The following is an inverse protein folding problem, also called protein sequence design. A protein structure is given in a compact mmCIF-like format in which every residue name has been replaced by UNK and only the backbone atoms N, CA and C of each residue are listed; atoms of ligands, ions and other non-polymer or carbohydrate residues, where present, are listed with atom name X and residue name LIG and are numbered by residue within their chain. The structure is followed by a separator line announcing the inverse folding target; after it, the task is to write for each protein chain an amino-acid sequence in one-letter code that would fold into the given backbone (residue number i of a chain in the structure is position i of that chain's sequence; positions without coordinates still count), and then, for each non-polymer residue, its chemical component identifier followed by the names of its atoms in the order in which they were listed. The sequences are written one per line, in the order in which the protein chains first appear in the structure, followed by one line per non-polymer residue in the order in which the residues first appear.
data_IF_256926789285
#
_entry.id   IF_256926789285
#
_cell.length_a   1.000
_cell.length_b   1.000
_cell.length_c   1.000
_cell.angle_alpha   90.00
_cell.angle_beta   90.00
_cell.angle_gamma   90.00
#
_symmetry.space_group_name_H-M   'P 1'
#
loop_
_entity.id
_entity.type
_entity.pdbx_description
1 polymer ?
#
# COMPACT_ATOMS: atom_id res chain seq x y z
N UNK A 1 25.84 15.46 31.70
CA UNK A 1 25.06 14.52 30.07
C UNK A 1 24.33 13.57 30.58
N UNK A 2 23.00 12.87 30.86
CA UNK A 2 22.40 12.00 31.66
C UNK A 2 22.15 11.14 30.78
N UNK A 3 22.87 9.77 30.86
CA UNK A 3 22.92 8.69 29.82
C UNK A 3 21.01 8.24 29.56
N UNK A 4 21.04 8.58 28.28
CA UNK A 4 19.65 8.04 28.18
C UNK A 4 19.00 6.84 28.46
N UNK A 5 18.84 6.31 29.37
CA UNK A 5 18.28 5.41 29.96
C UNK A 5 17.36 4.29 28.92
N UNK A 6 18.28 3.42 27.71
CA UNK A 6 17.66 2.77 26.43
C UNK A 6 16.93 1.52 27.64
N UNK A 7 15.49 1.99 27.59
CA UNK A 7 14.46 1.19 28.40
C UNK A 7 14.71 0.01 27.75
N UNK A 8 15.66 -1.10 28.48
CA UNK A 8 15.32 -2.76 28.21
C UNK A 8 14.25 -3.31 27.28
N UNK A 9 14.10 -3.49 25.89
CA UNK A 9 12.94 -4.00 25.17
C UNK A 9 13.53 -5.30 25.35
N UNK A 10 12.32 -6.28 26.04
CA UNK A 10 12.65 -7.71 26.10
C UNK A 10 12.03 -8.25 24.28
N UNK A 11 11.28 -7.14 23.81
CA UNK A 11 11.01 -7.92 22.33
C UNK A 11 11.60 -8.07 21.90
N UNK A 12 12.17 -9.41 20.89
CA UNK A 12 12.74 -9.73 19.94
C UNK A 12 13.12 -8.93 18.75
N UNK A 13 14.02 -8.12 18.39
CA UNK A 13 14.50 -7.36 17.16
C UNK A 13 13.31 -7.25 16.26
N UNK A 14 13.14 -8.74 15.62
CA UNK A 14 12.30 -8.76 14.31
C UNK A 14 11.07 -8.88 14.68
N UNK A 15 10.27 -8.96 15.57
CA UNK A 15 8.80 -8.61 16.03
C UNK A 15 8.91 -6.80 16.76
N UNK A 16 9.78 -6.43 16.72
CA UNK A 16 9.56 -4.98 17.39
C UNK A 16 9.07 -3.78 15.89
N UNK A 17 7.82 -3.10 16.25
CA UNK A 17 7.29 -2.81 15.77
C UNK A 17 8.16 -1.09 14.49
N UNK A 18 9.05 -0.78 15.02
CA UNK A 18 9.91 -0.27 14.50
C UNK A 18 11.18 -0.60 13.29
N UNK A 19 11.25 -2.00 13.82
CA UNK A 19 12.25 -2.61 12.63
C UNK A 19 11.46 -3.39 11.88
N UNK A 20 10.12 -3.97 12.05
CA UNK A 20 9.00 -4.13 11.00
C UNK A 20 8.81 -2.94 9.71
N UNK A 21 8.56 -1.73 10.24
CA UNK A 21 8.75 -0.17 9.44
C UNK A 21 10.01 -0.17 8.94
N UNK A 22 11.04 -0.55 9.14
CA UNK A 22 12.47 -1.21 8.49
C UNK A 22 12.50 -1.51 7.33
N UNK A 23 12.11 -2.75 7.59
CA UNK A 23 12.04 -3.95 6.45
C UNK A 23 11.02 -3.47 5.70
N UNK A 24 9.59 -3.29 6.08
CA UNK A 24 8.86 -3.14 5.10
C UNK A 24 9.52 -1.51 3.80
N UNK A 25 10.00 -0.71 4.58
CA UNK A 25 10.42 0.43 4.04
C UNK A 25 11.57 0.22 2.92
N UNK A 26 12.37 -1.09 2.84
CA UNK A 26 13.24 -1.30 2.64
C UNK A 26 12.81 -2.66 1.35
N UNK A 27 11.52 -2.94 1.35
CA UNK A 27 10.87 -3.91 0.64
C UNK A 27 10.70 -3.74 -0.49
N UNK A 28 11.31 -4.09 -1.50
CA UNK A 28 11.29 -3.90 -3.10
C UNK A 28 9.56 -2.94 -3.85
N UNK A 29 8.52 -3.81 -3.19
CA UNK A 29 7.49 -3.09 -3.56
C UNK A 29 7.18 -1.84 -3.24
N UNK A 30 7.00 -1.74 -1.23
CA UNK A 30 6.62 -0.71 -0.63
C UNK A 30 7.21 0.49 -0.72
N UNK A 31 8.73 0.29 -1.34
CA UNK A 31 9.90 1.58 -1.67
C UNK A 31 8.72 2.49 -2.79
N UNK A 32 7.83 1.70 -3.33
CA UNK A 32 7.13 2.73 -4.66
C UNK A 32 6.71 3.67 -3.97
N UNK A 33 6.07 4.06 -2.90
CA UNK A 33 5.61 4.76 -1.96
C UNK A 33 5.89 6.04 -2.08
N UNK A 34 7.59 5.99 -1.44
CA UNK A 34 8.58 6.70 -1.17
C UNK A 34 9.63 7.69 -2.39
N UNK A 35 8.69 6.84 -3.74
CA UNK A 35 9.66 7.45 -4.91
C UNK A 35 9.04 9.05 -5.09
N UNK A 36 9.75 9.62 -5.79
CA UNK A 36 8.99 10.77 -6.89
C UNK A 36 8.07 10.81 -7.59
N UNK A 37 7.24 11.57 -7.36
CA UNK A 37 5.86 11.45 -8.15
C UNK A 37 5.67 10.37 -9.54
N UNK A 38 6.03 11.07 -10.34
CA UNK A 38 6.56 10.80 -12.01
C UNK A 38 6.76 9.36 -11.62
N UNK A 39 7.96 8.96 -10.86
CA UNK A 39 8.57 7.83 -11.05
C UNK A 39 7.42 6.49 -10.43
N UNK A 40 7.02 7.18 -9.32
CA UNK A 40 5.56 6.25 -8.43
C UNK A 40 4.20 6.32 -10.03
N UNK A 41 4.02 6.96 -10.61
CA UNK A 41 3.00 6.93 -11.67
C UNK A 41 3.20 6.22 -12.56
N UNK A 42 4.80 5.85 -13.17
CA UNK A 42 5.42 4.92 -14.23
C UNK A 42 5.30 3.61 -13.35
N UNK A 43 5.60 3.66 -12.73
CA UNK A 43 5.22 2.32 -12.03
C UNK A 43 4.21 1.21 -11.68
N UNK A 44 2.94 2.77 -11.76
CA UNK A 44 1.87 2.19 -11.61
C UNK A 44 1.37 2.00 -13.24
N UNK A 45 1.81 2.91 -14.17
CA UNK A 45 1.42 2.50 -15.60
C UNK A 45 1.91 1.59 -16.13
N UNK A 46 2.84 1.08 -15.73
CA UNK A 46 3.59 -0.36 -16.11
C UNK A 46 3.14 -1.31 -15.38
N UNK A 47 2.49 -1.34 -14.60
CA UNK A 47 1.25 -2.89 -13.89
C UNK A 47 -0.09 -2.71 -15.00
N UNK A 48 -0.48 -1.08 -14.87
CA UNK A 48 -1.26 -1.07 -15.50
C UNK A 48 -1.31 -1.73 -17.29
N UNK A 49 -0.37 -1.36 -18.26
CA UNK A 49 0.46 -1.14 -19.27
C UNK A 49 0.25 -3.59 -19.46
N UNK A 50 0.96 -3.95 -18.19
CA UNK A 50 1.10 -5.06 -18.31
C UNK A 50 -0.19 -5.99 -18.02
N UNK A 51 -1.15 -5.47 -17.14
CA UNK A 51 -2.35 -5.96 -17.42
C UNK A 51 -3.05 -5.99 -18.42
N UNK A 52 -2.58 -4.83 -19.67
CA UNK A 52 -3.35 -5.54 -20.51
C UNK A 52 -3.08 -6.21 -21.48
N UNK A 53 -1.72 -7.29 -21.15
CA UNK A 53 -1.79 -8.70 -22.20
C UNK A 53 -2.48 -9.84 -21.44
N UNK A 54 -3.85 -9.49 -20.33
CA UNK A 54 -4.40 -10.64 -19.55
C UNK A 54 -5.87 -9.94 -20.43
N UNK A 55 -6.33 -8.59 -19.91
CA UNK A 55 -7.17 -7.92 -20.16
C UNK A 55 -7.80 -7.66 -21.60
N UNK A 56 -6.82 -7.32 -22.03
CA UNK A 56 -7.01 -7.38 -24.06
C UNK A 56 -7.97 -8.26 -24.46
N UNK A 57 -7.15 -9.72 -25.03
CA UNK A 57 -7.82 -10.80 -25.08
C UNK A 57 -9.20 -11.01 -24.93
N UNK A 58 -9.14 -10.94 -22.90
CA UNK A 58 -10.31 -11.11 -22.56
C UNK A 58 -11.29 -10.04 -23.06
N UNK A 59 -11.37 -8.60 -23.10
CA UNK A 59 -12.31 -7.80 -23.61
C UNK A 59 -11.84 -7.87 -25.64
N UNK A 60 -11.46 -8.33 -26.19
CA UNK A 60 -11.24 -8.53 -27.72
C UNK A 60 -12.43 -9.65 -27.83
N UNK A 61 -12.76 -10.91 -26.66
CA UNK A 61 -13.65 -11.64 -27.10
C UNK A 61 -14.65 -10.87 -26.51
N UNK A 62 -15.44 -10.02 -26.04
CA UNK A 62 -16.96 -9.14 -25.58
C UNK A 62 -17.03 -8.20 -26.55
N UNK A 63 -15.66 -7.37 -27.16
CA UNK A 63 -15.83 -6.46 -28.14
C UNK A 63 -15.02 -6.55 -28.97
N UNK A 64 -15.36 -7.25 -30.20
CA UNK A 64 -14.28 -6.97 -31.59
C UNK A 64 -13.88 -6.12 -31.70
N UNK A 65 -12.50 -5.71 -31.72
CA UNK A 65 -11.76 -4.55 -31.74
C UNK A 65 -11.73 -3.66 -33.24
N UNK A 66 -12.38 -4.38 -34.18
CA UNK A 66 -12.88 -3.77 -35.54
C UNK A 66 -14.59 -3.15 -35.57
N UNK A 67 -15.08 -3.57 -34.45
CA UNK A 67 -16.85 -3.30 -34.52
C UNK A 67 -16.65 -2.25 -33.89
N UNK A 68 -16.28 -2.11 -32.51
CA UNK A 68 -16.13 -1.35 -30.93
C UNK A 68 -15.11 -1.02 -30.63
N UNK A 69 -13.99 -0.50 -31.15
CA UNK A 69 -12.66 -0.12 -30.55
C UNK A 69 -12.38 0.59 -29.49
N UNK A 70 -13.71 1.87 -29.56
CA UNK A 70 -14.07 2.45 -28.64
C UNK A 70 -13.92 1.84 -26.98
N UNK A 71 -15.44 0.54 -26.75
CA UNK A 71 -15.20 -0.11 -25.82
C UNK A 71 -14.64 -1.02 -25.85
N UNK A 72 -13.74 -1.91 -26.87
CA UNK A 72 -12.70 -2.51 -26.55
C UNK A 72 -11.55 -1.96 -25.64
N UNK A 73 -11.15 -0.65 -25.99
CA UNK A 73 -9.60 0.25 -25.08
C UNK A 73 -10.47 0.69 -23.83
N UNK A 74 -11.67 0.70 -23.55
CA UNK A 74 -12.19 1.41 -22.16
C UNK A 74 -12.75 -0.38 -21.42
N UNK A 75 -12.83 -1.56 -21.72
CA UNK A 75 -12.97 -2.54 -21.10
C UNK A 75 -11.73 -3.59 -20.81
N UNK A 76 -10.39 -3.49 -21.60
CA UNK A 76 -9.58 -3.77 -21.54
C UNK A 76 -8.75 -3.10 -20.34
N UNK A 77 -8.47 -1.84 -20.53
CA UNK A 77 -8.66 -0.86 -20.03
C UNK A 77 -8.77 -0.62 -18.76
N UNK A 78 -9.95 -0.68 -18.31
CA UNK A 78 -10.67 -0.81 -16.72
C UNK A 78 -10.39 -2.40 -15.91
N UNK A 79 -10.46 -3.28 -17.02
CA UNK A 79 -9.65 -4.41 -16.56
C UNK A 79 -8.07 -4.62 -15.94
N UNK A 80 -7.56 -3.44 -16.34
CA UNK A 80 -6.10 -3.10 -15.92
C UNK A 80 -5.81 -2.45 -15.01
N UNK A 81 -7.26 -1.30 -15.01
CA UNK A 81 -7.08 -0.99 -13.24
C UNK A 81 -7.34 -1.71 -12.44
N UNK A 82 -7.76 -2.86 -12.36
CA UNK A 82 -8.20 -3.71 -11.43
C UNK A 82 -6.57 -4.58 -10.63
N UNK A 83 -5.65 -4.55 -11.86
CA UNK A 83 -4.24 -4.86 -11.04
C UNK A 83 -3.49 -4.01 -10.44
N UNK A 84 -3.84 -2.27 -10.64
CA UNK A 84 -3.25 -1.49 -10.05
C UNK A 84 -3.74 -1.06 -8.66
N UNK A 85 -5.14 -1.36 -8.85
CA UNK A 85 -6.11 -1.20 -7.11
C UNK A 85 -5.41 -2.72 -6.59
N UNK A 86 -5.05 -3.76 -7.24
CA UNK A 86 -4.62 -4.68 -6.05
C UNK A 86 -3.53 -4.14 -5.37
N UNK A 87 -2.37 -3.69 -6.44
CA UNK A 87 -1.24 -3.16 -5.80
C UNK A 87 -1.24 -2.33 -5.10
N UNK A 88 -2.28 -1.27 -5.12
CA UNK A 88 -2.59 -0.51 -4.05
C UNK A 88 -3.03 -0.39 -3.07
N UNK A 89 -4.03 -1.30 -2.89
CA UNK A 89 -4.60 -2.47 -1.46
C UNK A 89 -3.61 -3.07 -1.24
N UNK A 90 -2.64 -3.51 -1.73
CA UNK A 90 -1.68 -4.24 -0.70
C UNK A 90 -0.65 -3.17 0.05
N UNK A 91 -0.12 -2.35 -0.75
CA UNK A 91 0.70 -0.87 -0.49
C UNK A 91 -0.31 -0.61 0.99
N UNK A 92 -1.88 -0.03 0.60
CA UNK A 92 -1.96 0.15 2.03
C UNK A 92 -2.79 -0.28 3.21
N UNK A 93 -2.55 -1.67 2.80
CA UNK A 93 -2.94 -2.31 4.03
C UNK A 93 -1.48 -2.66 4.67
N UNK A 94 -0.61 -2.83 3.57
CA UNK A 94 0.90 -2.75 4.98
C UNK A 94 1.19 -2.06 5.44
N UNK A 95 1.19 -0.60 4.89
CA UNK A 95 1.28 0.35 5.71
C UNK A 95 0.29 0.73 6.80
N UNK A 96 -0.55 0.63 6.82
CA UNK A 96 -1.82 0.67 7.98
C UNK A 96 -1.66 -0.13 8.89
N UNK A 97 -0.88 -1.34 8.36
CA UNK A 97 -0.51 -2.46 9.68
C UNK A 97 0.66 -2.04 10.34
N UNK A 98 1.58 -1.42 9.34
CA UNK A 98 2.65 -0.33 10.10
C UNK A 98 2.37 0.93 11.54
N UNK A 99 1.26 1.50 10.62
CA UNK A 99 0.67 2.34 11.05
C UNK A 99 0.10 1.80 12.69
N UNK A 100 -0.93 0.74 12.32
CA UNK A 100 -1.54 0.43 13.55
C UNK A 100 -0.98 0.31 14.84
N UNK A 101 0.84 -1.05 14.72
CA UNK A 101 1.41 -1.13 15.38
C UNK A 101 2.40 -0.61 16.47
N UNK A 102 2.52 0.60 15.47
CA UNK A 102 3.30 1.63 16.52
C UNK A 102 2.74 2.18 16.98
N UNK A 103 1.56 2.58 16.77
CA UNK A 103 0.29 3.36 17.48
C UNK A 103 -0.19 2.70 18.87
N UNK A 104 0.15 1.49 18.62
CA UNK A 104 -0.51 0.54 19.91
C UNK A 104 0.69 0.44 21.13
N UNK A 105 -0.24 0.88 22.52
CA UNK A 105 0.73 1.00 23.41
C UNK A 105 1.04 -0.44 24.23
N UNK A 106 1.01 -1.72 23.61
CA UNK A 106 1.05 -3.07 23.99
C UNK A 106 1.58 -3.50 22.77
N UNK A 107 2.94 -4.45 23.20
CA UNK A 107 3.24 -5.23 22.16
C UNK A 107 3.24 -6.98 22.21
N UNK A 108 2.43 -7.89 21.65
CA UNK A 108 2.44 -9.11 21.88
C UNK A 108 3.50 -9.67 20.91
N UNK A 109 4.52 -10.47 21.93
CA UNK A 109 5.97 -10.81 21.37
C UNK A 109 5.66 -12.20 21.89
N UNK A 110 6.58 -13.36 21.05
CA UNK A 110 7.18 -14.54 21.58
C UNK A 110 8.23 -14.94 21.91
N UNK A 111 8.99 -15.33 22.54
CA UNK A 111 10.39 -15.39 23.20
C UNK A 111 10.50 -17.52 22.40
N UNK A 112 11.54 -17.44 22.13
CA UNK A 112 11.81 -18.65 21.80
C UNK A 112 11.17 -20.05 22.67
N UNK A 113 10.63 -20.56 22.08
CA UNK A 113 9.88 -21.68 22.93
C UNK A 113 8.51 -22.23 22.99
N UNK A 114 8.05 -23.46 23.79
CA UNK A 114 6.57 -23.69 23.72
C UNK A 114 5.51 -22.98 24.47
N UNK A 115 6.03 -21.82 25.19
CA UNK A 115 5.55 -20.80 25.97
C UNK A 115 4.45 -19.93 24.97
N UNK A 116 3.04 -19.73 25.59
CA UNK A 116 2.04 -18.41 25.09
C UNK A 116 2.79 -16.96 24.96
N UNK A 117 2.70 -16.71 24.31
CA UNK A 117 3.02 -15.33 23.54
C UNK A 117 3.08 -14.13 25.15
N UNK A 118 3.96 -13.35 25.27
CA UNK A 118 4.02 -12.16 26.02
C UNK A 118 3.62 -11.02 25.83
N UNK A 119 3.22 -9.95 26.63
CA UNK A 119 2.45 -8.49 26.01
C UNK A 119 3.56 -7.75 27.10
N UNK A 120 4.03 -6.56 26.15
CA UNK A 120 5.05 -6.01 26.69
C UNK A 120 4.11 -4.05 26.52
N UNK A 121 4.48 -3.36 27.63
CA UNK A 121 4.31 -1.78 27.52
C UNK A 121 4.99 -0.99 27.25
N UNK A 122 4.64 -0.75 25.97
CA UNK A 122 5.88 0.63 25.75
C UNK A 122 6.16 1.52 26.80
N UNK A 123 7.25 2.41 27.13
CA UNK A 123 7.86 3.35 27.87
C UNK A 123 7.10 4.37 26.98
N UNK A 124 6.32 5.59 27.99
CA UNK A 124 6.52 6.34 27.44
C UNK A 124 6.98 7.05 26.26
N UNK A 125 8.43 7.00 26.62
CA UNK A 125 9.33 7.58 25.37
C UNK A 125 9.45 7.12 24.33
N UNK A 126 8.98 5.42 24.28
CA UNK A 126 9.34 4.60 22.90
C UNK A 126 7.85 5.18 22.41
N UNK A 127 7.00 4.82 22.82
CA UNK A 127 5.55 5.18 22.46
C UNK A 127 5.62 6.92 21.98
N UNK A 128 6.32 7.60 22.42
CA UNK A 128 6.41 8.91 22.08
C UNK A 128 6.96 9.27 20.52
N UNK A 129 7.93 8.44 20.46
CA UNK A 129 8.96 7.84 18.91
C UNK A 129 8.20 7.20 18.21
N UNK A 130 7.34 6.13 18.33
CA UNK A 130 6.54 5.46 17.41
C UNK A 130 5.28 6.48 16.65
N UNK A 131 4.59 7.41 17.45
CA UNK A 131 3.90 8.25 17.52
C UNK A 131 4.41 9.10 16.35
N UNK A 132 5.56 9.54 16.45
CA UNK A 132 6.10 10.51 15.38
C UNK A 132 6.44 9.89 14.38
N UNK A 133 7.43 8.92 14.30
CA UNK A 133 7.46 7.94 12.96
C UNK A 133 6.10 7.83 12.13
N UNK A 134 4.92 7.36 13.15
CA UNK A 134 3.46 7.91 12.23
C UNK A 134 3.00 8.57 12.16
N UNK A 135 3.23 9.79 12.38
CA UNK A 135 2.75 11.07 12.21
C UNK A 135 3.65 11.96 10.97
N UNK A 136 4.81 11.71 10.94
CA UNK A 136 5.92 12.22 10.16
C UNK A 136 6.20 11.35 8.85
N UNK A 137 6.34 10.21 9.12
CA UNK A 137 6.56 8.87 7.89
C UNK A 137 5.46 8.09 7.34
N UNK A 138 4.53 7.77 8.00
CA UNK A 138 3.68 6.48 7.58
C UNK A 138 2.51 7.45 6.94
N UNK A 139 1.97 8.41 7.83
CA UNK A 139 0.57 9.10 7.71
C UNK A 139 0.65 9.79 6.00
N UNK A 140 1.84 10.27 5.35
CA UNK A 140 1.97 11.20 4.24
C UNK A 140 1.76 10.01 3.24
N UNK A 141 2.48 8.28 3.31
CA UNK A 141 2.12 7.71 2.61
C UNK A 141 0.90 7.15 2.68
N UNK A 142 0.58 6.83 3.65
CA UNK A 142 -1.52 6.56 3.35
C UNK A 142 -1.78 7.48 2.93
N UNK A 143 -1.69 8.81 2.99
CA UNK A 143 -2.25 9.98 2.16
C UNK A 143 -2.35 10.39 0.75
N UNK A 144 -1.11 9.72 0.38
CA UNK A 144 -0.46 9.54 -1.13
C UNK A 144 -1.76 8.80 -1.65
N UNK A 145 -1.32 7.20 -0.92
CA UNK A 145 -1.80 6.46 -1.59
C UNK A 145 -3.64 6.12 -1.41
N UNK A 146 -4.39 6.99 -0.56
CA UNK A 146 -5.43 7.37 -0.43
C UNK A 146 -6.33 8.01 -1.93
N UNK A 147 -5.20 9.25 -1.60
CA UNK A 147 -4.98 9.97 -3.31
C UNK A 147 -4.95 9.04 -4.57
N UNK A 148 -4.49 8.10 -4.47
CA UNK A 148 -4.09 7.15 -5.75
C UNK A 148 -5.77 6.43 -6.18
N UNK A 149 -6.03 6.04 -4.79
CA UNK A 149 -7.20 5.39 -5.24
C UNK A 149 -8.43 6.39 -5.44
N UNK A 150 -8.23 7.61 -4.96
CA UNK A 150 -9.82 8.89 -5.29
C UNK A 150 -8.99 9.12 -7.03
N UNK A 151 -8.03 9.16 -7.45
CA UNK A 151 -7.60 9.13 -8.95
C UNK A 151 -8.41 7.94 -9.93
N UNK A 152 -7.68 6.46 -9.27
CA UNK A 152 -8.41 5.44 -10.18
C UNK A 152 -9.74 5.54 -9.69
N UNK A 153 -10.91 5.84 -8.86
CA UNK A 153 -12.18 6.12 -9.32
C UNK A 153 -12.79 7.31 -9.92
N UNK A 154 -12.22 8.21 -9.88
CA UNK A 154 -12.39 9.42 -11.29
C UNK A 154 -11.83 8.89 -12.47
N UNK A 155 -11.19 7.96 -12.62
CA UNK A 155 -10.99 7.66 -14.67
C UNK A 155 -11.77 6.79 -14.44
N UNK A 156 -12.24 5.53 -13.28
CA UNK A 156 -13.70 4.72 -13.87
C UNK A 156 -14.61 5.46 -14.27
N UNK A 157 -14.83 6.19 -13.09
CA UNK A 157 -16.10 7.34 -13.67
C UNK A 157 -16.19 7.92 -14.55
N UNK A 158 -14.95 8.61 -14.99
CA UNK A 158 -15.05 9.15 -16.28
C UNK A 158 -15.17 7.88 -17.54
N UNK A 159 -14.94 7.03 -17.47
CA UNK A 159 -14.65 6.11 -18.29
C UNK A 159 -16.01 5.47 -18.54
N UNK A 160 -16.86 5.54 -17.31
CA UNK A 160 -18.21 4.61 -17.23
C UNK A 160 -18.95 6.08 -17.72
N UNK A 161 -19.26 6.98 -18.20
CA UNK A 161 -19.68 8.16 -18.60
C UNK A 161 -19.72 7.78 -20.78
N UNK A 162 -18.38 6.71 -20.95
CA UNK A 162 -18.48 7.10 -22.57
C UNK A 162 -19.39 5.86 -22.48
N UNK A 163 -19.86 4.99 -22.11
CA UNK A 163 -20.99 4.15 -22.20
C UNK A 163 -22.35 4.46 -22.51
N UNK A 164 -22.26 5.91 -21.93
CA UNK A 164 -23.89 6.32 -21.86
C UNK A 164 -23.95 7.25 -23.22
N UNK A 165 -22.87 7.31 -23.75
CA UNK A 165 -22.87 8.31 -25.12
C UNK A 165 -23.28 7.15 -26.24
N UNK A 166 -24.71 7.53 -27.30
CA UNK A 166 -25.02 6.84 -27.90
C UNK A 166 -23.90 6.79 -28.94
N UNK A 167 -23.56 5.53 -29.46
CA UNK A 167 -22.81 5.65 -30.62
C UNK A 167 -24.00 4.48 -31.73
#
# INVERSE_FOLDING_TARGET
MPESTVSFCPVPDEQQPLNEYQQLKESWLFRWTMLPQVTYLRKLTWVWVLGWLITGPIAAASFPPTKSPLHFILAAGGGALGFVLLILLRLYLGWFYIRDRLSQEQVEYEESGWYDGQIWDKPAEVLTRDRLVVTYQVQPLLKRLRNSFLGLLLLVILGSFVWFIPG
#
